data_IF_686175933607
#
_entry.id   IF_686175933607
#
_cell.length_a   1.000
_cell.length_b   1.000
_cell.length_c   1.000
_cell.angle_alpha   90.00
_cell.angle_beta   90.00
_cell.angle_gamma   90.00
#
_symmetry.space_group_name_H-M   'P 1'
#
loop_
_entity.id
_entity.type
_entity.pdbx_description
1 polymer ?
#
# COMPACT_ATOMS: atom_id res chain seq x y z
N UNK A 1 79.07 -0.98 -1.14
CA UNK A 1 77.69 -1.48 -1.34
C UNK A 1 76.32 -1.42 -0.41
N UNK A 2 75.61 -0.20 -0.49
CA UNK A 2 74.60 0.88 0.30
C UNK A 2 73.27 0.20 0.39
N UNK A 3 73.09 -0.98 1.50
CA UNK A 3 71.28 -1.64 1.60
C UNK A 3 70.80 -0.58 1.94
N UNK A 4 69.87 -0.25 0.39
CA UNK A 4 68.26 0.54 0.35
C UNK A 4 67.51 -0.26 1.41
N UNK A 5 67.30 0.23 2.31
CA UNK A 5 65.78 -0.42 3.20
C UNK A 5 64.78 0.00 2.79
N UNK A 6 63.79 -0.79 2.17
CA UNK A 6 62.72 -0.77 1.21
C UNK A 6 61.65 -0.06 2.57
N UNK A 7 61.49 1.04 3.19
CA UNK A 7 60.28 1.44 3.78
C UNK A 7 58.55 0.99 3.54
N UNK A 8 58.75 -0.42 3.98
CA UNK A 8 57.20 -0.96 3.17
C UNK A 8 56.48 -0.21 4.69
N UNK A 9 55.23 0.65 3.85
CA UNK A 9 54.36 1.61 4.63
C UNK A 9 53.55 0.78 4.84
N UNK A 10 53.29 0.47 5.95
CA UNK A 10 52.15 -0.46 6.46
C UNK A 10 50.74 0.25 6.36
N UNK A 11 50.26 0.07 5.32
CA UNK A 11 48.87 0.85 5.23
C UNK A 11 48.14 0.39 6.42
N UNK A 12 48.29 0.98 7.23
CA UNK A 12 47.41 1.19 8.35
C UNK A 12 46.44 1.20 8.75
N UNK A 13 45.65 0.28 9.75
CA UNK A 13 44.44 -0.38 10.34
C UNK A 13 43.26 0.97 10.28
N UNK A 14 43.91 2.63 10.28
CA UNK A 14 43.80 3.76 10.04
C UNK A 14 42.77 4.01 8.70
N UNK A 15 43.37 3.46 7.46
CA UNK A 15 43.09 3.11 6.32
C UNK A 15 41.76 2.03 5.74
N UNK A 16 42.11 1.14 6.54
CA UNK A 16 41.27 -0.12 6.52
C UNK A 16 39.17 0.18 6.57
N UNK A 17 39.85 1.68 8.18
CA UNK A 17 38.23 1.78 8.57
C UNK A 17 37.53 2.85 7.98
N UNK A 18 38.72 3.89 7.34
CA UNK A 18 38.35 5.39 6.47
C UNK A 18 37.74 4.48 5.34
N UNK A 19 38.14 3.18 4.78
CA UNK A 19 37.64 2.63 3.39
C UNK A 19 36.11 2.00 3.70
N UNK A 20 36.28 1.34 4.73
CA UNK A 20 34.80 0.63 5.52
C UNK A 20 33.87 1.95 5.51
N UNK A 21 34.10 2.68 6.33
CA UNK A 21 33.27 3.90 6.11
C UNK A 21 32.91 4.47 5.59
N UNK A 22 33.59 4.94 4.70
CA UNK A 22 33.31 5.93 3.04
C UNK A 22 31.94 4.62 2.54
N UNK A 23 32.40 3.31 2.30
CA UNK A 23 31.53 2.21 1.65
C UNK A 23 30.13 2.09 2.72
N UNK A 24 30.00 1.84 3.93
CA UNK A 24 29.01 1.48 5.01
C UNK A 24 28.16 3.53 4.44
N UNK A 25 28.96 4.12 4.29
CA UNK A 25 27.95 5.47 4.00
C UNK A 25 27.26 5.64 2.39
N UNK A 26 28.09 4.73 1.34
CA UNK A 26 27.62 4.35 0.50
C UNK A 26 26.35 3.47 0.17
N UNK A 27 26.80 2.44 1.02
CA UNK A 27 25.59 1.26 0.62
C UNK A 27 24.39 1.78 1.35
N UNK A 28 24.32 2.82 2.47
CA UNK A 28 23.43 3.44 3.48
C UNK A 28 22.64 4.50 2.81
N UNK A 29 23.35 5.52 2.18
CA UNK A 29 22.81 6.05 1.09
C UNK A 29 21.81 5.84 0.04
N UNK A 30 22.50 4.70 -0.83
CA UNK A 30 22.27 3.84 -1.35
C UNK A 30 21.22 3.24 -1.27
N UNK A 31 20.19 2.08 -0.23
CA UNK A 31 19.60 1.63 0.37
C UNK A 31 18.52 2.81 0.62
N UNK A 32 18.97 3.94 1.48
CA UNK A 32 17.85 4.92 1.53
C UNK A 32 17.20 5.64 0.06
N UNK A 33 17.88 5.54 -0.76
CA UNK A 33 17.12 6.55 -2.56
C UNK A 33 16.60 4.77 -2.74
N UNK A 34 16.81 3.98 -2.38
CA UNK A 34 16.07 2.43 -2.89
C UNK A 34 15.02 2.84 -2.57
N UNK A 35 14.68 2.95 -1.10
CA UNK A 35 13.13 2.73 -0.47
C UNK A 35 12.44 3.55 -0.72
N UNK A 36 13.32 4.95 -0.81
CA UNK A 36 11.91 6.01 -1.15
C UNK A 36 11.35 6.08 -2.83
N UNK A 37 12.34 5.47 -3.04
CA UNK A 37 12.03 5.33 -4.93
C UNK A 37 10.85 4.18 -5.54
N UNK A 38 11.50 3.43 -4.75
CA UNK A 38 10.65 2.07 -4.66
C UNK A 38 9.10 1.51 -3.66
N UNK A 39 9.36 2.46 -2.93
CA UNK A 39 8.15 2.18 -1.82
C UNK A 39 7.17 3.28 -2.01
N UNK A 40 5.51 2.92 -2.40
CA UNK A 40 4.54 3.69 -2.59
C UNK A 40 4.37 4.63 -1.54
N UNK A 41 4.60 6.44 -1.89
CA UNK A 41 4.42 7.14 -0.81
C UNK A 41 3.21 6.39 0.00
N UNK A 42 2.70 6.00 1.45
CA UNK A 42 1.89 5.71 2.18
C UNK A 42 1.07 7.24 2.35
N UNK A 43 -0.38 7.81 1.59
CA UNK A 43 -0.46 8.84 1.47
C UNK A 43 -1.68 9.01 2.88
N UNK A 44 -1.02 9.57 4.10
CA UNK A 44 -1.44 9.48 5.63
C UNK A 44 -3.24 9.54 5.31
N UNK A 45 -3.81 8.71 5.58
CA UNK A 45 -5.45 8.73 5.94
C UNK A 45 -5.75 9.31 6.92
N UNK A 46 -6.82 10.89 6.52
CA UNK A 46 -6.96 11.57 7.54
C UNK A 46 -7.97 10.52 8.68
N UNK A 47 -7.74 10.90 9.78
CA UNK A 47 -8.60 9.91 11.08
C UNK A 47 -9.88 9.81 10.70
N UNK A 48 -10.74 11.14 10.39
CA UNK A 48 -11.94 11.41 9.70
C UNK A 48 -11.85 10.43 8.84
N UNK A 49 -11.79 10.32 7.72
CA UNK A 49 -11.42 9.83 6.24
C UNK A 49 -12.63 8.03 6.96
N UNK A 50 -11.62 7.51 7.29
CA UNK A 50 -12.22 6.41 7.70
C UNK A 50 -13.92 6.30 7.79
N UNK A 51 -14.53 7.17 8.84
CA UNK A 51 -15.73 7.45 9.23
C UNK A 51 -16.36 7.92 8.32
N UNK A 52 -16.20 8.48 7.33
CA UNK A 52 -17.04 9.25 6.02
C UNK A 52 -17.07 8.06 5.31
N UNK A 53 -16.10 7.26 4.65
CA UNK A 53 -15.77 6.00 4.08
C UNK A 53 -17.28 5.07 4.52
N UNK A 54 -17.22 4.25 5.87
CA UNK A 54 -17.78 3.73 6.65
C UNK A 54 -19.71 4.32 6.49
N UNK A 55 -19.77 5.42 6.41
CA UNK A 55 -21.22 6.28 6.11
C UNK A 55 -21.65 6.16 4.70
N UNK A 56 -20.58 6.65 4.35
CA UNK A 56 -20.55 6.88 2.41
C UNK A 56 -21.07 5.06 1.96
N UNK A 57 -20.35 3.58 2.75
CA UNK A 57 -20.82 2.80 1.93
C UNK A 57 -22.35 2.40 2.51
N UNK A 58 -22.57 2.90 3.65
CA UNK A 58 -23.71 2.31 4.67
C UNK A 58 -25.56 2.58 3.56
N UNK A 59 -24.93 4.26 4.01
CA UNK A 59 -25.83 4.83 2.99
C UNK A 59 -26.07 4.31 1.43
N UNK A 60 -25.46 4.48 1.20
CA UNK A 60 -25.36 3.18 -0.72
C UNK A 60 -26.31 1.82 -0.18
N UNK A 61 -25.97 1.75 0.69
CA UNK A 61 -26.35 -0.21 1.30
C UNK A 61 -27.78 0.01 1.42
N UNK A 62 -28.30 0.98 2.00
CA UNK A 62 -29.68 1.13 2.71
C UNK A 62 -30.51 2.31 1.24
N UNK A 63 -29.87 2.33 0.12
CA UNK A 63 -30.76 2.88 -1.27
C UNK A 63 -30.67 4.24 -0.85
N UNK A 64 -30.13 5.05 0.17
CA UNK A 64 -30.43 6.29 0.12
C UNK A 64 -29.55 7.03 -0.55
N UNK A 65 -28.55 6.74 -1.47
CA UNK A 65 -27.95 7.29 -2.68
C UNK A 65 -28.10 6.53 -3.95
N UNK A 66 -28.40 6.84 -4.90
CA UNK A 66 -28.38 6.50 -6.39
C UNK A 66 -26.51 5.45 -6.47
N UNK A 67 -26.94 4.17 -6.36
CA UNK A 67 -25.62 3.14 -6.70
C UNK A 67 -26.54 2.54 -6.94
N UNK A 68 -26.29 2.13 -8.92
CA UNK A 68 -27.35 1.12 -9.38
C UNK A 68 -26.81 -0.30 -9.23
N UNK A 69 -28.12 -1.13 -9.22
CA UNK A 69 -27.68 -2.51 -9.42
C UNK A 69 -27.32 -2.79 -11.09
N UNK A 70 -25.73 -3.49 -11.22
CA UNK A 70 -25.85 -3.67 -12.47
C UNK A 70 -25.08 -5.18 -12.31
N UNK A 71 -25.38 -5.40 -14.09
CA UNK A 71 -24.73 -7.01 -13.69
C UNK A 71 -23.25 -7.05 -13.60
N UNK A 72 -22.71 -7.73 -12.66
CA UNK A 72 -21.07 -8.10 -12.62
C UNK A 72 -20.41 -9.37 -13.15
N UNK A 73 -21.52 -10.49 -13.38
CA UNK A 73 -21.01 -11.65 -14.52
C UNK A 73 -22.76 -12.08 -14.44
N UNK A 74 -22.39 -13.25 -15.86
CA UNK A 74 -23.61 -13.54 -16.48
C UNK A 74 -24.78 -14.14 -15.05
N UNK A 75 -25.73 -13.45 -14.73
CA UNK A 75 -26.68 -13.87 -13.94
C UNK A 75 -26.63 -13.20 -12.31
N UNK A 76 -25.98 -12.48 -12.09
CA UNK A 76 -24.53 -11.78 -10.95
C UNK A 76 -25.02 -10.47 -10.92
N UNK A 77 -26.21 -9.99 -9.85
CA UNK A 77 -25.92 -8.53 -10.21
C UNK A 77 -25.58 -8.09 -8.50
N UNK A 78 -24.31 -6.94 -8.45
CA UNK A 78 -23.88 -6.03 -7.41
C UNK A 78 -24.09 -4.81 -7.91
N UNK A 79 -23.66 -3.79 -6.68
CA UNK A 79 -23.64 -2.74 -6.81
C UNK A 79 -22.87 -1.91 -7.41
N UNK A 80 -22.83 -0.94 -8.35
CA UNK A 80 -21.93 -0.35 -9.57
C UNK A 80 -20.82 -0.03 -8.49
N UNK A 81 -20.73 0.84 -7.15
CA UNK A 81 -19.96 0.83 -6.66
C UNK A 81 -19.21 -0.18 -6.13
N UNK A 82 -19.58 -1.48 -5.91
CA UNK A 82 -18.75 -2.43 -5.35
C UNK A 82 -18.09 -3.13 -6.67
N UNK A 83 -18.09 -2.77 -7.65
CA UNK A 83 -17.20 -3.25 -9.44
C UNK A 83 -16.21 -2.34 -9.06
N UNK A 84 -16.87 -0.97 -9.12
CA UNK A 84 -16.51 0.48 -10.10
C UNK A 84 -15.43 1.06 -8.69
N UNK A 85 -15.42 0.87 -7.25
CA UNK A 85 -15.53 1.55 -6.64
C UNK A 85 -15.62 2.77 -5.87
N UNK A 86 -15.40 3.32 -4.74
CA UNK A 86 -16.14 4.41 -4.50
C UNK A 86 -15.03 5.41 -4.81
N UNK A 87 -15.62 6.74 -5.40
CA UNK A 87 -14.65 7.53 -5.29
C UNK A 87 -15.22 8.87 -4.30
N UNK A 88 -13.34 8.71 -3.59
CA UNK A 88 -14.23 10.05 -2.11
C UNK A 88 -12.75 10.91 -2.51
N UNK A 89 -12.44 12.47 -2.22
CA UNK A 89 -11.58 13.39 -2.73
C UNK A 89 -10.91 12.88 -3.65
N UNK A 90 -11.06 12.31 -4.61
CA UNK A 90 -10.14 12.23 -5.63
C UNK A 90 -9.68 10.50 -5.82
N UNK A 91 -9.88 9.63 -4.46
CA UNK A 91 -9.15 8.71 -4.45
C UNK A 91 -10.32 7.45 -4.55
N UNK A 92 -9.55 6.26 -5.53
CA UNK A 92 -10.96 5.37 -5.38
C UNK A 92 -10.56 4.04 -4.29
N UNK A 93 -11.54 3.38 -3.55
CA UNK A 93 -11.84 2.91 -2.13
C UNK A 93 -12.73 1.64 -3.11
N UNK A 94 -12.09 0.54 -2.57
CA UNK A 94 -13.10 -0.71 -2.92
C UNK A 94 -13.49 -1.21 -1.74
N UNK A 95 -14.30 -2.05 -1.30
CA UNK A 95 -14.58 -2.53 -0.07
C UNK A 95 -15.60 -4.02 -0.23
N UNK A 96 -15.63 -4.93 0.72
CA UNK A 96 -16.07 -6.06 0.86
C UNK A 96 -16.83 -6.41 2.16
N UNK A 97 -17.59 -7.52 2.42
CA UNK A 97 -18.10 -7.70 3.84
C UNK A 97 -17.19 -8.83 3.69
N UNK A 98 -16.67 -9.58 5.08
CA UNK A 98 -16.07 -10.60 5.71
C UNK A 98 -17.10 -12.05 5.28
N UNK A 99 -16.67 -13.14 4.68
CA UNK A 99 -17.82 -14.24 4.73
C UNK A 99 -19.01 -13.72 3.27
N UNK A 100 -18.93 -12.84 2.71
CA UNK A 100 -19.76 -12.60 1.90
C UNK A 100 -18.85 -12.66 -0.08
N UNK A 101 -20.23 -12.73 -0.75
CA UNK A 101 -19.41 -13.15 -1.81
C UNK A 101 -19.53 -11.46 -2.56
N UNK A 102 -18.55 -11.04 -2.87
CA UNK A 102 -17.93 -9.74 -3.27
C UNK A 102 -17.74 -9.45 -4.92
N UNK A 103 -17.28 -8.71 -5.64
CA UNK A 103 -17.71 -8.25 -7.13
C UNK A 103 -16.33 -6.97 -7.33
N UNK A 104 -15.43 -6.71 -6.09
CA UNK A 104 -14.85 -6.08 -5.90
C UNK A 104 -12.88 -6.57 -6.73
N UNK A 105 -12.24 -5.82 -6.85
CA UNK A 105 -11.15 -6.28 -7.46
C UNK A 105 -10.00 -7.51 -7.03
N UNK A 106 -10.14 -7.55 -5.19
CA UNK A 106 -9.16 -8.37 -4.75
C UNK A 106 -10.46 -9.74 -4.77
N UNK A 107 -11.92 -9.25 -4.49
CA UNK A 107 -12.67 -10.44 -4.41
C UNK A 107 -12.52 -11.56 -5.79
N UNK A 108 -12.72 -11.03 -6.76
CA UNK A 108 -12.39 -11.59 -7.72
C UNK A 108 -11.10 -12.07 -8.57
N UNK A 109 -9.86 -11.66 -7.73
CA UNK A 109 -8.44 -12.27 -7.60
C UNK A 109 -7.84 -11.48 -9.03
N UNK A 110 -8.85 -10.47 -9.26
CA UNK A 110 -8.06 -9.31 -10.02
C UNK A 110 -6.36 -8.58 -9.61
N UNK A 111 -6.75 -8.47 -8.33
CA UNK A 111 -5.84 -7.96 -7.63
C UNK A 111 -5.21 -8.57 -5.96
N UNK A 112 -3.69 -8.81 -6.20
CA UNK A 112 -3.51 -9.70 -4.81
C UNK A 112 -3.69 -8.70 -3.52
N UNK A 113 -3.42 -9.16 -2.58
CA UNK A 113 -3.58 -8.69 -1.01
C UNK A 113 -2.01 -7.44 -0.81
N UNK A 114 -1.57 -8.02 -1.33
CA UNK A 114 0.38 -7.37 -1.85
C UNK A 114 0.01 -5.62 -2.15
N UNK A 115 -1.17 -5.74 -2.63
CA UNK A 115 -1.16 -4.70 -3.88
C UNK A 115 -2.46 -3.74 -3.52
N UNK A 116 -2.66 -3.79 -2.31
CA UNK A 116 -3.80 -3.32 -1.63
C UNK A 116 -3.20 -2.22 -0.15
N UNK A 117 -4.02 -1.27 0.13
CA UNK A 117 -3.57 -1.25 1.43
C UNK A 117 -5.20 -0.90 2.34
N UNK A 118 -5.05 -1.68 3.47
CA UNK A 118 -6.56 -1.53 4.07
C UNK A 118 -6.67 -0.40 4.65
N UNK A 119 -7.57 0.08 4.68
CA UNK A 119 -8.22 1.49 5.05
C UNK A 119 -8.71 1.54 6.56
N UNK A 120 -10.03 0.81 6.48
CA UNK A 120 -11.11 0.34 7.57
C UNK A 120 -10.83 -0.56 7.37
N UNK A 121 -11.04 -1.26 8.97
CA UNK A 121 -11.66 -2.85 8.81
C UNK A 121 -12.82 -2.50 10.23
N UNK A 122 -14.30 -2.35 9.58
CA UNK A 122 -14.69 -2.50 10.93
C UNK A 122 -15.44 -3.74 11.56
N UNK A 123 -15.48 -3.87 12.46
CA UNK A 123 -16.08 -5.03 13.46
C UNK A 123 -17.54 -4.80 14.10
N UNK A 124 -17.77 -4.00 14.25
CA UNK A 124 -19.26 -2.85 14.70
C UNK A 124 -20.38 -3.24 14.62
N UNK A 125 -20.43 -3.98 13.24
CA UNK A 125 -21.70 -4.12 11.80
C UNK A 125 -21.93 -5.81 12.36
N UNK A 126 -22.93 -6.29 11.78
CA UNK A 126 -23.03 -8.10 11.72
C UNK A 126 -21.98 -8.65 11.22
N UNK A 127 -21.26 -8.39 10.28
CA UNK A 127 -20.65 -8.57 9.44
C UNK A 127 -19.20 -7.59 9.05
N UNK A 128 -18.04 -8.53 9.42
CA UNK A 128 -16.80 -6.98 9.02
C UNK A 128 -16.79 -6.55 8.02
N UNK A 129 -16.87 -5.12 7.81
CA UNK A 129 -16.80 -4.29 6.50
C UNK A 129 -14.77 -4.02 6.46
N UNK A 130 -14.76 -4.45 5.31
CA UNK A 130 -13.01 -4.32 4.89
C UNK A 130 -13.27 -3.25 3.83
N UNK A 131 -12.58 -1.78 4.02
CA UNK A 131 -12.22 -1.12 2.75
C UNK A 131 -10.56 -1.08 2.66
N UNK A 132 -10.52 -0.78 1.35
CA UNK A 132 -9.29 -0.75 1.09
C UNK A 132 -9.12 0.41 -0.44
N UNK A 133 -7.63 0.74 -0.55
CA UNK A 133 -7.37 1.25 -2.10
C UNK A 133 -6.13 0.60 -2.40
N UNK A 134 -6.02 0.63 -3.92
CA UNK A 134 -4.92 0.14 -4.85
C UNK A 134 -3.52 0.81 -4.54
N UNK A 135 -2.82 0.65 -4.17
CA UNK A 135 -1.45 1.39 -4.33
C UNK A 135 -0.58 1.30 -5.22
N UNK A 136 -1.07 0.93 -6.49
CA UNK A 136 -0.73 1.22 -7.62
C UNK A 136 -2.20 1.39 -8.88
N UNK A 137 -2.67 2.53 -8.65
CA UNK A 137 -3.76 2.80 -9.79
C UNK A 137 -3.50 2.93 -11.72
#
# INVERSE_FOLDING_TARGET
>A
MAHDTVRTRRIGLSIFWLLFATHAILFGTLLIVLTDTLLPARTPISAVEPEILRAAILTRLDGAFDDPLIEAAPGAIARASNIRGLRLNGVTYYYYFEGQRSFDPLSRGTVGRSAIEVVLRDESGPQTLVVYRLLRS
#
